data_IF_940635405921
#
_entry.id   IF_940635405921
#
_cell.length_a   1.000
_cell.length_b   1.000
_cell.length_c   1.000
_cell.angle_alpha   90.00
_cell.angle_beta   90.00
_cell.angle_gamma   90.00
#
_symmetry.space_group_name_H-M   'P 1'
#
loop_
_entity.id
_entity.type
_entity.pdbx_description
1 polymer ?
#
# COMPACT_ATOMS: atom_id res chain seq x y z
N UNK A 1 -24.51 8.85 12.16
CA UNK A 1 -23.72 8.99 13.22
C UNK A 1 -22.79 7.58 13.40
N UNK A 2 -23.40 5.99 13.61
CA UNK A 2 -22.11 5.21 13.55
C UNK A 2 -21.60 4.86 12.33
N UNK A 3 -22.03 5.04 10.79
CA UNK A 3 -21.70 4.71 9.79
C UNK A 3 -20.53 5.79 9.26
N UNK A 4 -21.04 7.00 10.05
CA UNK A 4 -19.85 8.31 9.60
C UNK A 4 -18.41 8.18 10.52
N UNK A 5 -18.61 7.59 11.57
CA UNK A 5 -17.37 7.43 12.91
C UNK A 5 -16.97 6.03 12.10
N UNK A 6 -17.66 5.40 11.20
CA UNK A 6 -16.56 3.83 10.70
C UNK A 6 -16.05 4.50 9.16
N UNK A 7 -16.78 5.65 8.45
CA UNK A 7 -15.70 6.37 7.68
C UNK A 7 -14.73 7.61 7.98
N UNK A 8 -14.75 8.03 8.97
CA UNK A 8 -14.06 8.20 10.01
C UNK A 8 -12.75 7.73 9.80
N UNK A 9 -13.05 6.38 10.95
CA UNK A 9 -11.74 5.59 10.89
C UNK A 9 -10.80 4.87 9.88
N UNK A 10 -12.10 4.46 8.89
CA UNK A 10 -11.79 4.05 7.60
C UNK A 10 -10.45 5.12 7.32
N UNK A 11 -11.10 5.94 6.73
CA UNK A 11 -9.85 7.47 6.08
C UNK A 11 -8.49 7.28 6.99
N UNK A 12 -8.55 7.60 8.55
CA UNK A 12 -7.56 7.59 9.23
C UNK A 12 -6.56 6.51 9.28
N UNK A 13 -6.89 5.16 9.62
CA UNK A 13 -6.55 4.04 9.41
C UNK A 13 -5.50 3.76 8.21
N UNK A 14 -6.55 4.28 7.11
CA UNK A 14 -5.52 4.03 5.90
C UNK A 14 -4.33 4.47 5.13
N UNK A 15 -4.51 6.24 6.15
CA UNK A 15 -3.49 7.21 5.63
C UNK A 15 -2.57 6.34 6.70
N UNK A 16 -2.67 6.14 7.99
CA UNK A 16 -1.72 5.64 9.08
C UNK A 16 -0.92 4.54 8.62
N UNK A 17 -1.47 3.51 7.72
CA UNK A 17 -0.97 2.35 7.14
C UNK A 17 -0.11 2.90 5.87
N UNK A 18 -0.81 3.88 4.66
CA UNK A 18 0.07 4.22 3.72
C UNK A 18 1.32 5.18 4.58
N UNK A 19 1.48 5.75 5.18
CA UNK A 19 2.28 6.75 6.10
C UNK A 19 2.87 5.77 6.93
N UNK A 20 2.63 4.66 7.48
CA UNK A 20 3.79 3.93 8.26
C UNK A 20 4.74 3.23 7.06
N UNK A 21 4.50 2.52 6.22
CA UNK A 21 4.56 2.38 4.99
C UNK A 21 5.45 2.97 4.42
N UNK A 22 4.96 3.92 4.28
CA UNK A 22 6.31 4.86 3.39
C UNK A 22 7.29 5.26 4.05
N UNK A 23 6.96 5.41 5.20
CA UNK A 23 8.22 5.87 6.54
C UNK A 23 9.10 4.77 6.35
N UNK A 24 8.95 3.40 6.59
CA UNK A 24 9.67 1.90 6.70
C UNK A 24 10.44 2.04 5.18
N UNK A 25 10.09 2.93 4.33
CA UNK A 25 10.62 2.80 2.98
C UNK A 25 12.08 3.79 2.68
N UNK A 26 11.96 4.94 3.96
CA UNK A 26 13.20 5.75 4.02
C UNK A 26 14.21 6.03 4.13
N UNK A 27 14.88 5.85 3.35
CA UNK A 27 16.11 5.21 4.14
C UNK A 27 16.92 3.75 4.03
N UNK A 28 16.21 3.43 3.23
CA UNK A 28 16.01 1.55 3.06
C UNK A 28 15.61 1.47 1.64
N UNK A 29 16.31 1.91 0.99
CA UNK A 29 16.12 1.69 -0.32
C UNK A 29 16.41 0.31 -1.04
N UNK A 30 18.08 -0.05 -0.34
CA UNK A 30 18.38 -0.70 -0.86
C UNK A 30 17.82 -2.79 -0.84
N UNK A 31 17.10 -2.67 0.20
CA UNK A 31 16.43 -3.54 0.38
C UNK A 31 15.15 -3.82 -0.33
N UNK A 32 14.38 -2.62 -0.57
CA UNK A 32 13.04 -2.21 -1.13
C UNK A 32 13.42 -2.56 -2.75
N UNK A 33 14.81 -1.52 -3.21
CA UNK A 33 14.96 -2.70 -4.31
C UNK A 33 16.01 -4.04 -4.69
N UNK A 34 15.73 -4.72 -3.87
CA UNK A 34 16.24 -6.29 -3.80
C UNK A 34 15.05 -7.06 -4.06
N UNK A 35 13.81 -6.60 -3.10
CA UNK A 35 12.50 -7.09 -2.74
C UNK A 35 12.31 -6.99 -4.18
N UNK A 36 11.95 -5.78 -5.10
CA UNK A 36 11.33 -5.90 -6.21
C UNK A 36 12.02 -6.29 -7.40
N UNK A 37 13.33 -6.47 -7.32
CA UNK A 37 14.28 -6.99 -8.21
C UNK A 37 13.99 -8.43 -8.37
N UNK A 38 13.78 -9.50 -6.76
CA UNK A 38 13.74 -10.69 -6.69
C UNK A 38 12.17 -11.02 -6.96
N UNK A 39 11.05 -10.05 -7.59
CA UNK A 39 10.06 -10.11 -8.74
C UNK A 39 10.25 -10.45 -9.87
N UNK A 40 11.85 -10.69 -10.38
CA UNK A 40 12.45 -10.82 -12.42
C UNK A 40 11.08 -10.27 -13.27
N UNK A 41 10.65 -9.51 -12.61
CA UNK A 41 9.66 -8.63 -13.58
C UNK A 41 10.36 -7.58 -14.56
N UNK A 42 11.33 -6.77 -13.53
CA UNK A 42 11.74 -5.91 -13.88
C UNK A 42 12.89 -5.75 -14.07
N UNK A 43 14.02 -4.99 -15.29
CA UNK A 43 15.38 -4.99 -14.93
C UNK A 43 15.88 -3.85 -13.25
N UNK A 44 17.03 -4.36 -13.33
CA UNK A 44 17.54 -4.14 -12.11
C UNK A 44 17.76 -2.14 -12.03
N UNK A 45 17.16 -1.70 -13.55
CA UNK A 45 17.37 0.13 -13.25
C UNK A 45 16.25 0.23 -12.80
N UNK A 46 15.13 -0.10 -13.59
CA UNK A 46 13.77 -0.30 -13.16
C UNK A 46 13.58 -0.67 -11.85
N UNK A 47 13.85 -1.58 -10.85
CA UNK A 47 13.55 -1.99 -10.17
C UNK A 47 14.47 -0.96 -9.24
N UNK A 48 15.26 -0.37 -8.73
CA UNK A 48 15.93 0.65 -7.92
C UNK A 48 15.06 2.09 -8.24
N UNK A 49 15.16 2.21 -9.53
CA UNK A 49 13.69 3.64 -9.60
C UNK A 49 12.79 3.65 -9.28
N UNK A 50 12.03 2.30 -9.18
CA UNK A 50 10.27 1.72 -8.42
C UNK A 50 10.90 2.17 -6.49
N UNK A 51 11.79 1.57 -6.40
CA UNK A 51 12.28 1.49 -4.80
C UNK A 51 12.48 3.06 -4.98
N UNK A 52 12.77 4.02 -5.20
CA UNK A 52 13.21 4.95 -5.02
C UNK A 52 11.69 6.18 -4.79
N UNK A 53 10.36 5.54 -6.33
CA UNK A 53 9.30 6.24 -6.63
C UNK A 53 8.23 5.92 -4.95
N UNK A 54 8.47 4.38 -4.82
CA UNK A 54 7.41 3.98 -3.90
C UNK A 54 7.57 4.83 -2.80
N UNK A 55 8.31 4.67 -2.04
CA UNK A 55 8.14 5.28 -0.63
C UNK A 55 7.37 6.69 -0.73
N UNK A 56 7.94 7.92 -1.45
CA UNK A 56 7.48 8.82 -1.32
C UNK A 56 5.72 9.09 -2.39
N UNK A 57 5.75 8.02 -3.05
CA UNK A 57 4.34 7.86 -3.47
C UNK A 57 3.00 7.71 -2.07
N UNK A 58 3.49 6.20 -1.30
CA UNK A 58 2.95 6.10 -0.38
C UNK A 58 2.72 7.37 0.50
N UNK A 59 3.71 8.12 1.12
CA UNK A 59 3.79 9.14 2.32
C UNK A 59 2.77 10.37 1.82
N UNK A 60 3.15 10.06 0.17
CA UNK A 60 2.10 11.60 -0.16
C UNK A 60 0.75 10.93 -0.29
N UNK A 61 0.04 9.71 -0.73
CA UNK A 61 -0.86 9.11 -0.99
C UNK A 61 -1.74 9.10 0.50
N UNK A 62 -0.80 8.59 1.88
CA UNK A 62 -1.45 8.75 3.24
C UNK A 62 -1.45 10.28 3.22
N UNK A 63 -0.74 10.74 3.21
CA UNK A 63 -0.75 12.49 3.75
C UNK A 63 -2.05 13.44 2.98
N UNK A 64 -2.31 12.40 1.78
CA UNK A 64 -3.48 13.31 0.87
C UNK A 64 -5.17 12.81 1.11
N UNK A 65 -4.82 11.40 1.75
CA UNK A 65 -6.06 10.96 2.80
C UNK A 65 -5.94 11.46 3.73
N UNK A 66 -5.03 11.47 5.44
CA UNK A 66 -5.40 11.93 5.85
C UNK A 66 -5.74 14.16 6.24
N UNK A 67 -5.29 14.34 4.50
CA UNK A 67 -5.73 16.05 5.32
C UNK A 67 -7.32 16.09 4.30
N UNK A 68 -7.71 14.87 3.64
CA UNK A 68 -9.03 14.72 3.14
C UNK A 68 -8.66 15.65 1.93
N UNK A 69 -8.06 15.25 1.14
CA UNK A 69 -7.79 16.28 -0.44
C UNK A 69 -8.05 14.99 -1.57
N UNK A 70 -9.50 15.28 -2.35
CA UNK A 70 -9.85 14.75 -3.28
C UNK A 70 -10.21 13.56 -3.12
N UNK A 71 -10.86 12.94 -1.79
CA UNK A 71 -11.13 11.09 -1.14
C UNK A 71 -11.37 10.46 -2.23
N UNK A 72 -12.22 10.75 -2.88
CA UNK A 72 -12.13 9.95 -4.39
C UNK A 72 -11.24 9.54 -5.27
N UNK A 73 -9.93 10.33 -5.12
CA UNK A 73 -9.24 10.66 -6.25
C UNK A 73 -7.90 9.08 -5.84
N UNK A 74 -7.74 10.06 -4.23
CA UNK A 74 -6.78 9.68 -3.85
C UNK A 74 -7.36 8.15 -3.59
N UNK A 75 -8.18 7.82 -3.03
CA UNK A 75 -8.55 6.27 -2.97
C UNK A 75 -8.62 5.53 -4.14
N UNK A 76 -9.17 5.93 -5.79
CA UNK A 76 -8.67 5.31 -6.56
C UNK A 76 -7.47 5.01 -6.84
N UNK A 77 -6.66 6.21 -6.63
CA UNK A 77 -4.95 5.64 -6.61
C UNK A 77 -4.64 4.91 -5.81
N UNK A 78 -5.20 4.81 -4.42
CA UNK A 78 -4.91 3.62 -3.65
C UNK A 78 -5.01 2.23 -4.23
N UNK A 79 -6.47 2.26 -4.51
CA UNK A 79 -7.08 0.97 -5.11
C UNK A 79 -6.04 0.42 -6.29
N UNK A 80 -5.84 1.46 -6.95
CA UNK A 80 -4.97 1.20 -8.31
C UNK A 80 -3.66 0.10 -8.02
N UNK A 81 -2.75 1.25 -6.75
CA UNK A 81 -1.72 0.77 -6.31
C UNK A 81 -1.57 -0.61 -5.81
N UNK A 82 -2.45 -0.72 -5.08
CA UNK A 82 -2.84 -1.86 -3.99
C UNK A 82 -3.28 -3.13 -5.27
N UNK A 83 -3.82 -2.90 -6.10
CA UNK A 83 -4.48 -4.19 -7.15
C UNK A 83 -3.36 -4.48 -8.08
N UNK A 84 -1.58 -3.40 -8.63
CA UNK A 84 -0.50 -3.76 -9.31
C UNK A 84 -0.18 -4.48 -8.22
N UNK A 85 0.11 -4.09 -7.26
CA UNK A 85 0.67 -5.11 -6.07
C UNK A 85 0.19 -6.37 -5.56
N UNK A 86 -0.79 -6.59 -5.62
CA UNK A 86 -1.27 -8.37 -5.42
C UNK A 86 -1.30 -8.64 -7.41
N UNK A 87 -1.49 -8.32 -8.22
CA UNK A 87 -0.98 -8.78 -9.79
C UNK A 87 0.54 -9.38 -9.27
N UNK A 88 1.39 -8.20 -9.11
CA UNK A 88 3.21 -8.75 -9.14
C UNK A 88 3.56 -9.51 -8.01
N UNK A 89 2.81 -9.54 -6.95
CA UNK A 89 2.78 -10.71 -5.96
C UNK A 89 2.48 -12.35 -6.78
N UNK A 90 1.26 -12.31 -6.97
CA UNK A 90 0.84 -13.35 -7.82
C UNK A 90 1.61 -13.92 -9.09
N UNK A 91 2.05 -12.88 -9.97
CA UNK A 91 2.74 -13.12 -11.03
C UNK A 91 3.81 -14.16 -10.36
N UNK A 92 4.65 -13.53 -9.63
CA UNK A 92 5.46 -14.22 -8.45
C UNK A 92 5.78 -15.48 -7.93
N UNK A 93 4.82 -15.19 -7.37
CA UNK A 93 4.58 -16.69 -6.66
C UNK A 93 4.44 -17.95 -7.74
N UNK A 94 3.61 -17.74 -9.01
CA UNK A 94 3.10 -18.25 -10.12
C UNK A 94 4.57 -18.75 -10.76
N UNK A 95 5.49 -18.13 -10.37
CA UNK A 95 6.83 -18.49 -10.92
C UNK A 95 7.70 -19.08 -9.60
N UNK A 96 6.91 -19.59 -8.83
CA UNK A 96 7.71 -20.29 -7.94
C UNK A 96 8.76 -19.81 -6.81
N UNK A 97 8.51 -18.05 -7.06
CA UNK A 97 9.71 -17.38 -6.13
C UNK A 97 9.20 -17.49 -4.85
N UNK A 98 10.28 -18.06 -4.17
CA UNK A 98 9.27 -17.45 -2.60
C UNK A 98 9.91 -15.95 -2.28
N UNK A 99 9.15 -15.36 -2.03
CA UNK A 99 9.35 -14.37 -2.10
C UNK A 99 9.27 -13.56 -0.55
N UNK A 100 9.83 -12.95 0.09
CA UNK A 100 9.60 -12.50 1.61
C UNK A 100 8.37 -11.27 1.29
N UNK A 101 6.97 -11.39 2.09
CA UNK A 101 6.39 -10.66 1.33
C UNK A 101 6.04 -9.41 2.27
N UNK A 102 7.67 -8.84 2.74
CA UNK A 102 7.87 -7.86 3.55
C UNK A 102 7.93 -6.11 2.67
N UNK A 103 7.02 -5.64 1.61
CA UNK A 103 7.08 -4.66 0.61
C UNK A 103 6.49 -3.65 2.17
N UNK A 104 5.35 -4.07 2.29
CA UNK A 104 5.28 -3.30 3.39
C UNK A 104 5.58 -2.88 4.93
N UNK A 105 6.68 -3.94 5.32
CA UNK A 105 7.27 -4.26 6.29
C UNK A 105 8.50 -4.97 5.92
N UNK A 106 9.63 -3.82 6.09
CA UNK A 106 10.64 -4.64 5.63
C UNK A 106 11.65 -5.59 6.85
N UNK A 107 10.94 -5.21 7.53
CA UNK A 107 11.54 -5.97 9.07
C UNK A 107 11.15 -7.61 9.15
N UNK A 108 9.90 -7.80 8.40
CA UNK A 108 9.07 -8.78 8.55
C UNK A 108 9.70 -9.95 7.64
N UNK A 109 10.80 -9.51 7.11
CA UNK A 109 11.52 -10.40 6.32
C UNK A 109 12.27 -11.44 6.76
N UNK A 110 12.08 -11.88 7.73
CA UNK A 110 13.16 -12.70 8.73
C UNK A 110 11.83 -13.96 9.75
N UNK A 111 10.85 -13.77 9.82
CA UNK A 111 10.17 -14.47 10.88
C UNK A 111 8.97 -14.92 10.04
N UNK A 112 9.17 -16.44 9.58
CA UNK A 112 8.06 -17.51 9.14
C UNK A 112 7.61 -17.65 8.02
N UNK A 113 7.39 -18.25 6.80
CA UNK A 113 6.58 -18.61 5.98
C UNK A 113 5.84 -17.18 5.54
N UNK A 114 6.20 -16.14 4.95
CA UNK A 114 4.96 -15.11 4.67
C UNK A 114 4.12 -15.53 3.61
N UNK A 115 3.22 -16.17 4.53
CA UNK A 115 1.56 -16.19 4.02
C UNK A 115 1.56 -15.78 2.77
N UNK A 116 1.33 -15.87 1.48
CA UNK A 116 1.18 -14.99 1.01
C UNK A 116 -0.68 -14.85 0.65
N UNK A 117 -1.16 -16.18 1.56
CA UNK A 117 -2.57 -15.75 1.22
C UNK A 117 -2.98 -15.00 2.49
N UNK A 118 -2.44 -14.33 3.60
CA UNK A 118 -2.04 -13.68 4.45
C UNK A 118 -2.01 -12.03 4.19
N UNK A 119 -1.22 -12.29 3.34
CA UNK A 119 -0.47 -11.09 2.75
C UNK A 119 -1.69 -10.04 1.61
N UNK A 120 -2.03 -11.23 0.91
CA UNK A 120 -3.06 -11.22 0.02
C UNK A 120 -4.62 -10.70 0.42
N UNK A 121 -4.89 -11.13 1.78
CA UNK A 121 -6.06 -11.36 2.06
C UNK A 121 -5.99 -9.81 2.79
N UNK A 122 -5.34 -9.30 3.75
CA UNK A 122 -4.40 -8.11 4.08
C UNK A 122 -5.07 -7.07 3.09
N UNK A 123 -4.51 -7.51 2.16
CA UNK A 123 -3.81 -6.02 0.45
C UNK A 123 -5.87 -5.88 0.03
N UNK A 124 -6.53 -7.34 0.34
CA UNK A 124 -8.18 -7.06 -0.28
C UNK A 124 -8.90 -6.35 1.09
N UNK A 125 -8.81 -6.57 2.20
CA UNK A 125 -9.04 -6.03 3.00
C UNK A 125 -8.99 -4.49 3.28
N UNK A 126 -7.90 -3.58 2.74
CA UNK A 126 -7.45 -2.18 2.43
C UNK A 126 -8.45 -1.67 0.95
N UNK A 127 -8.50 -2.45 0.16
CA UNK A 127 -9.19 -2.23 -1.31
C UNK A 127 -10.89 -2.32 -0.71
N UNK A 128 -11.28 -3.06 0.02
CA UNK A 128 -12.26 -2.87 0.65
C UNK A 128 -12.90 -2.00 1.62
N UNK A 129 -12.04 -1.64 2.18
CA UNK A 129 -11.97 -0.39 3.37
C UNK A 129 -11.55 0.84 2.81
N UNK A 130 -10.99 0.86 1.78
CA UNK A 130 -10.72 1.80 0.92
C UNK A 130 -12.43 2.40 0.04
N UNK A 131 -12.66 1.42 -0.56
CA UNK A 131 -14.02 1.18 -1.53
C UNK A 131 -15.50 1.48 -0.71
N UNK A 132 -15.31 1.46 0.67
CA UNK A 132 -16.29 1.53 1.24
C UNK A 132 -16.39 3.31 1.88
N UNK A 133 -15.34 3.72 2.47
CA UNK A 133 -14.12 5.28 2.32
C UNK A 133 -15.26 5.81 1.22
N UNK A 134 -14.87 5.61 -0.22
CA UNK A 134 -14.97 6.33 -1.10
C UNK A 134 -16.47 6.07 -1.54
N UNK A 135 -17.58 4.84 -1.65
CA UNK A 135 -18.98 4.73 -1.05
C UNK A 135 -19.39 5.78 -0.23
N UNK A 136 -18.77 5.85 0.93
CA UNK A 136 -19.87 7.32 2.02
C UNK A 136 -18.08 8.12 2.06
N UNK A 137 -18.08 9.06 1.87
CA UNK A 137 -16.91 9.53 2.01
C UNK A 137 -16.88 10.41 3.65
N UNK A 138 -16.51 10.50 4.13
CA UNK A 138 -16.56 11.60 5.23
C UNK A 138 -16.15 12.70 5.07
N UNK A 139 -16.92 14.11 4.83
CA UNK A 139 -16.55 15.19 4.45
C UNK A 139 -16.36 16.27 5.53
N UNK A 140 -16.43 16.11 6.66
CA UNK A 140 -16.57 16.83 7.85
C UNK A 140 -15.31 17.54 8.22
N UNK A 141 -14.33 16.54 7.93
CA UNK A 141 -12.71 17.01 8.40
C UNK A 141 -11.95 16.98 7.52
N UNK A 142 -12.50 17.18 5.87
CA UNK A 142 -11.63 17.39 4.63
C UNK A 142 -11.46 18.58 4.11
N UNK A 143 -10.09 18.76 4.06
CA UNK A 143 -10.00 20.29 3.54
C UNK A 143 -10.18 21.04 2.21
N UNK A 144 -10.29 19.79 1.31
CA UNK A 144 -10.73 19.56 0.10
C UNK A 144 -11.59 18.20 -0.13
N UNK A 145 -12.96 18.02 0.07
CA UNK A 145 -13.55 17.14 0.01
C UNK A 145 -13.42 16.40 -2.10
#
# INVERSE_FOLDING_TARGET
MVLDVLSALARFYMAYVWISAGWSKIGVHLDTAKTIEAYEIFTPAWSDLLAHIIGPLELAGGLLLLLGINLRWSGKVSIYVLTLFIIGMLSAWQRGLVIDCGCFDPSAAGEGESNLLATVFRDVIYIAITGFMMWRPFKKFAIYP
#
